data_IF_386179495187
#
_entry.id   IF_386179495187
#
_cell.length_a   1.000
_cell.length_b   1.000
_cell.length_c   1.000
_cell.angle_alpha   90.00
_cell.angle_beta   90.00
_cell.angle_gamma   90.00
#
_symmetry.space_group_name_H-M   'P 1'
#
loop_
_entity.id
_entity.type
_entity.pdbx_description
1 polymer ?
#
# COMPACT_ATOMS: atom_id res chain seq x y z
N UNK A 1 18.00 -55.66 24.62
CA UNK A 1 18.09 -54.64 23.73
C UNK A 1 19.54 -54.57 22.72
N UNK A 2 19.45 -54.85 21.69
CA UNK A 2 20.69 -54.85 20.48
C UNK A 2 21.40 -53.26 20.65
N UNK A 3 22.40 -53.23 19.76
CA UNK A 3 23.05 -51.97 19.54
C UNK A 3 22.03 -51.11 18.44
N UNK A 4 21.77 -51.99 17.23
CA UNK A 4 20.94 -51.40 16.29
C UNK A 4 19.28 -50.88 16.50
N UNK A 5 18.78 -51.44 17.61
CA UNK A 5 17.89 -50.69 18.23
C UNK A 5 18.55 -49.34 19.01
N UNK A 6 19.29 -49.25 19.41
CA UNK A 6 20.03 -47.68 20.34
C UNK A 6 20.51 -46.60 19.20
N UNK A 7 20.85 -47.15 17.99
CA UNK A 7 21.11 -46.25 16.72
C UNK A 7 20.19 -45.74 16.43
N UNK A 8 18.95 -46.83 15.94
CA UNK A 8 18.02 -46.19 15.51
C UNK A 8 17.34 -45.66 16.12
N UNK A 9 17.28 -45.33 17.72
CA UNK A 9 16.37 -44.39 18.29
C UNK A 9 17.33 -43.50 18.22
N UNK A 10 18.27 -43.13 18.54
CA UNK A 10 19.41 -42.02 18.33
C UNK A 10 19.00 -41.20 17.58
N UNK A 11 19.19 -41.72 16.35
CA UNK A 11 18.69 -41.53 14.62
C UNK A 11 17.53 -40.82 14.57
N UNK A 12 16.78 -41.58 15.24
CA UNK A 12 15.08 -41.07 15.51
C UNK A 12 14.98 -39.72 16.31
N UNK A 13 15.22 -39.71 17.31
CA UNK A 13 15.52 -38.76 17.93
C UNK A 13 16.19 -37.10 17.46
N UNK A 14 17.46 -37.68 16.92
CA UNK A 14 18.49 -36.54 16.32
C UNK A 14 17.31 -35.93 15.19
N UNK A 15 16.84 -36.78 14.72
CA UNK A 15 15.68 -36.50 13.11
C UNK A 15 14.49 -35.19 13.75
N UNK A 16 14.07 -36.01 14.81
CA UNK A 16 12.84 -35.02 15.22
C UNK A 16 13.81 -33.69 15.75
N UNK A 17 14.80 -33.44 16.57
CA UNK A 17 15.11 -32.40 17.00
C UNK A 17 16.04 -31.53 15.83
N UNK A 18 16.73 -31.89 14.51
CA UNK A 18 16.81 -31.30 13.83
C UNK A 18 15.46 -30.72 12.95
N UNK A 19 14.29 -31.52 12.65
CA UNK A 19 13.43 -30.85 12.31
C UNK A 19 12.60 -29.60 12.92
N UNK A 20 12.45 -29.60 14.05
CA UNK A 20 11.95 -29.39 15.38
C UNK A 20 12.53 -27.56 14.54
N UNK A 21 14.22 -27.85 15.19
CA UNK A 21 14.98 -26.38 15.04
C UNK A 21 14.62 -25.71 13.68
N UNK A 22 15.04 -26.54 12.73
CA UNK A 22 14.50 -25.54 11.21
C UNK A 22 12.99 -25.52 11.33
N UNK A 23 11.97 -26.06 11.27
CA UNK A 23 10.82 -25.54 11.56
C UNK A 23 10.81 -24.14 12.34
N UNK A 24 11.01 -24.05 13.49
CA UNK A 24 11.33 -23.02 14.60
C UNK A 24 12.13 -21.92 13.61
N UNK A 25 13.14 -21.97 13.24
CA UNK A 25 14.20 -21.46 12.23
C UNK A 25 12.85 -20.41 11.31
N UNK A 26 12.56 -21.29 10.49
CA UNK A 26 11.36 -20.79 9.14
C UNK A 26 10.67 -19.78 10.12
N UNK A 27 9.86 -20.29 11.27
CA UNK A 27 8.76 -19.61 11.74
C UNK A 27 9.40 -17.89 12.00
N UNK A 28 10.37 -18.04 12.74
CA UNK A 28 11.17 -17.15 13.45
C UNK A 28 11.40 -16.46 11.76
N UNK A 29 12.11 -16.80 11.12
CA UNK A 29 12.33 -16.02 9.86
C UNK A 29 11.05 -15.65 8.95
N UNK A 30 10.25 -16.01 8.94
CA UNK A 30 8.12 -15.70 8.74
C UNK A 30 7.81 -14.40 9.34
N UNK A 31 8.64 -14.74 10.71
CA UNK A 31 7.46 -13.24 11.60
C UNK A 31 8.56 -11.69 11.59
N UNK A 32 10.27 -12.28 10.80
CA UNK A 32 11.24 -11.26 10.95
C UNK A 32 10.53 -10.51 9.52
N UNK A 33 10.34 -10.83 8.63
CA UNK A 33 10.24 -10.93 7.38
C UNK A 33 8.77 -9.96 7.33
N UNK A 34 7.58 -10.43 8.25
CA UNK A 34 6.31 -9.65 8.41
C UNK A 34 6.54 -8.58 9.00
N UNK A 35 7.08 -8.96 10.21
CA UNK A 35 7.22 -7.64 10.73
C UNK A 35 8.13 -6.37 10.23
N UNK A 36 9.07 -6.76 9.38
CA UNK A 36 9.89 -5.67 8.21
C UNK A 36 8.74 -5.30 7.33
N UNK A 37 7.67 -6.25 6.71
CA UNK A 37 6.82 -6.02 5.76
C UNK A 37 5.77 -4.75 6.79
N UNK A 38 5.25 -5.02 7.65
CA UNK A 38 4.78 -4.13 8.83
C UNK A 38 5.46 -2.89 8.68
N UNK A 39 6.16 -2.78 9.38
CA UNK A 39 7.34 -1.62 9.32
C UNK A 39 7.43 -0.99 7.97
N UNK A 40 7.70 -1.35 6.49
CA UNK A 40 7.65 -0.90 5.53
C UNK A 40 6.18 -0.51 4.92
N UNK A 41 5.54 -0.37 5.03
CA UNK A 41 3.63 -0.09 4.82
C UNK A 41 3.54 0.82 5.94
N UNK A 42 4.28 0.73 6.92
CA UNK A 42 3.83 1.96 8.38
C UNK A 42 4.67 3.06 7.71
N UNK A 43 5.99 3.19 7.45
CA UNK A 43 6.78 3.43 7.06
C UNK A 43 6.18 4.76 5.75
N UNK A 44 6.56 3.91 4.78
CA UNK A 44 5.79 4.14 3.15
C UNK A 44 4.45 5.09 3.70
N UNK A 45 3.35 4.78 4.35
CA UNK A 45 1.63 5.59 4.95
C UNK A 45 2.04 6.80 5.19
N UNK A 46 2.89 6.45 6.13
CA UNK A 46 3.35 8.06 6.92
C UNK A 46 4.14 9.24 6.62
N UNK A 47 4.69 8.54 5.75
CA UNK A 47 5.82 9.18 4.93
C UNK A 47 5.21 9.81 3.40
N UNK A 48 3.92 9.66 3.39
CA UNK A 48 3.78 9.58 1.72
C UNK A 48 3.48 11.45 1.82
N UNK A 49 3.91 11.76 0.57
CA UNK A 49 3.53 13.05 0.37
C UNK A 49 1.76 13.71 0.48
N UNK A 50 1.79 14.58 0.89
CA UNK A 50 0.17 15.25 0.52
C UNK A 50 -0.07 15.11 -1.08
N UNK A 51 -1.12 14.52 -1.01
CA UNK A 51 -1.63 14.27 -2.76
C UNK A 51 -1.86 15.73 -3.80
N UNK A 52 -0.80 16.12 -4.51
CA UNK A 52 -1.39 17.17 -5.05
C UNK A 52 -2.89 16.83 -6.06
N UNK A 53 -4.06 17.91 -5.68
CA UNK A 53 -4.76 18.15 -7.10
C UNK A 53 -5.08 18.72 -7.88
N UNK A 54 -5.82 19.04 -8.96
CA UNK A 54 -6.02 19.44 -10.15
C UNK A 54 -7.20 19.62 -10.81
N UNK A 55 -7.81 21.21 -10.55
CA UNK A 55 -8.50 21.21 -11.65
C UNK A 55 -8.62 21.19 -13.29
N UNK A 56 -9.46 20.36 -14.22
CA UNK A 56 -9.44 20.73 -15.74
C UNK A 56 -10.82 20.70 -15.97
N UNK A 57 -11.20 21.84 -16.81
CA UNK A 57 -12.20 22.17 -17.36
C UNK A 57 -12.64 21.75 -18.97
N UNK A 58 -11.17 20.87 -19.33
CA UNK A 58 -11.25 20.98 -21.28
C UNK A 58 -10.81 22.01 -22.06
N UNK A 59 -11.06 23.04 -21.33
CA UNK A 59 -10.51 24.41 -22.23
C UNK A 59 -9.07 25.22 -22.10
N UNK A 60 -9.35 25.10 -20.65
CA UNK A 60 -8.00 25.38 -20.43
C UNK A 60 -6.81 24.53 -19.37
N UNK A 61 -5.78 24.52 -19.57
CA UNK A 61 -4.82 23.74 -18.90
C UNK A 61 -5.24 23.17 -17.62
N UNK A 62 -4.94 22.50 -17.14
CA UNK A 62 -4.41 21.53 -15.35
C UNK A 62 -4.31 22.76 -14.44
N UNK A 63 -5.04 23.17 -13.13
CA UNK A 63 -4.61 23.53 -12.82
C UNK A 63 -4.26 23.56 -10.94
N UNK A 64 -3.28 23.24 -10.55
CA UNK A 64 -2.38 22.97 -9.68
C UNK A 64 -3.55 23.59 -8.65
N UNK A 65 -4.60 23.01 -7.64
CA UNK A 65 -5.49 23.22 -6.51
C UNK A 65 -4.35 23.52 -5.04
N UNK A 66 -4.81 24.15 -4.38
CA UNK A 66 -4.34 24.14 -3.15
C UNK A 66 -5.48 23.59 -1.89
N UNK A 67 -4.90 22.61 -1.02
CA UNK A 67 -5.64 21.26 -0.88
C UNK A 67 -6.28 22.35 0.90
N UNK A 68 -7.06 22.12 1.14
CA UNK A 68 -7.84 22.65 2.81
C UNK A 68 -8.28 21.70 3.77
N UNK A 69 -8.27 22.16 4.91
CA UNK A 69 -8.23 20.91 6.19
C UNK A 69 -9.71 21.22 5.93
N UNK A 70 -10.31 21.93 6.23
CA UNK A 70 -11.93 21.73 6.27
C UNK A 70 -12.87 22.21 5.01
N UNK A 71 -14.16 21.41 5.14
CA UNK A 71 -15.09 21.99 3.96
C UNK A 71 -15.03 23.37 3.70
N UNK A 72 -15.34 24.05 2.64
CA UNK A 72 -15.93 25.31 2.10
C UNK A 72 -17.46 25.42 2.56
N UNK A 73 -17.35 26.37 3.91
CA UNK A 73 -18.56 26.36 4.40
C UNK A 73 -19.74 27.27 4.23
N UNK A 74 -18.85 28.30 3.36
CA UNK A 74 -19.15 29.25 1.74
C UNK A 74 -20.43 28.84 1.24
N UNK A 75 -20.92 30.12 0.58
CA UNK A 75 -22.05 30.29 -0.39
C UNK A 75 -20.98 30.32 -1.28
N UNK A 76 -20.04 31.01 -1.17
CA UNK A 76 -19.08 31.38 -2.28
C UNK A 76 -18.26 30.04 -2.85
N UNK A 77 -17.95 30.16 -4.55
CA UNK A 77 -17.36 28.81 -4.62
C UNK A 77 -15.76 29.25 -4.64
N UNK A 78 -14.87 28.53 -4.21
CA UNK A 78 -13.54 28.95 -4.53
C UNK A 78 -12.61 28.79 -5.84
N UNK A 79 -13.00 27.89 -6.69
CA UNK A 79 -12.68 28.32 -8.49
C UNK A 79 -13.90 29.30 -8.61
N UNK A 80 -12.85 30.29 -9.43
CA UNK A 80 -13.77 30.86 -10.46
C UNK A 80 -14.04 30.29 -11.54
N UNK A 81 -15.78 30.51 -12.01
CA UNK A 81 -15.97 30.30 -13.12
C UNK A 81 -15.77 29.71 -14.44
N UNK A 82 -15.62 28.51 -15.38
CA UNK A 82 -14.72 28.27 -16.02
C UNK A 82 -15.07 28.96 -17.57
N UNK A 83 -13.95 29.61 -18.52
CA UNK A 83 -13.83 30.32 -19.70
C UNK A 83 -15.19 30.03 -20.51
N UNK A 84 -16.11 30.85 -20.83
CA UNK A 84 -17.38 30.73 -21.59
C UNK A 84 -16.87 29.88 -23.08
N UNK A 85 -16.92 29.25 -23.43
CA UNK A 85 -16.08 28.17 -25.10
C UNK A 85 -17.60 27.98 -25.90
N UNK A 86 -16.94 30.25 -26.44
CA UNK A 86 -18.45 29.91 -27.27
C UNK A 86 -18.06 29.51 -28.79
N UNK A 87 -17.04 28.73 -29.14
CA UNK A 87 -17.23 28.08 -30.53
C UNK A 87 -17.36 26.75 -30.22
N UNK A 88 -18.33 26.31 -29.26
CA UNK A 88 -18.60 24.98 -29.87
C UNK A 88 -19.98 25.28 -30.16
N UNK A 89 -19.79 25.15 -31.70
CA UNK A 89 -21.60 24.72 -32.37
C UNK A 89 -21.55 23.21 -31.93
N UNK A 90 -22.43 22.99 -30.60
CA UNK A 90 -22.78 21.73 -31.30
C UNK A 90 -23.67 21.41 -31.90
N UNK A 91 -22.90 20.66 -32.91
CA UNK A 91 -23.69 19.55 -33.78
C UNK A 91 -24.57 18.51 -33.35
N UNK A 92 -25.81 19.02 -33.38
CA UNK A 92 -26.52 17.69 -32.59
C UNK A 92 -27.35 16.36 -34.48
N UNK A 93 -26.39 15.50 -33.61
CA UNK A 93 -26.83 14.19 -34.82
C UNK A 93 -27.94 14.02 -35.17
N UNK A 94 -28.71 14.26 -36.51
CA UNK A 94 -29.80 13.89 -36.84
C UNK A 94 -30.08 12.37 -37.19
#
# INVERSE_FOLDING_TARGET
MGRETWDTIKNSKAFYIRTYRKGATFVIVSLLINLLLSLAIYYVHFNQPDPDFYATSGITPPIMLTPLKTPNYSNTPLLEPDPINDDETRVIPQ
#
